data_IF_480747012102
#
_entry.id   IF_480747012102
#
_cell.length_a   1.000
_cell.length_b   1.000
_cell.length_c   1.000
_cell.angle_alpha   90.00
_cell.angle_beta   90.00
_cell.angle_gamma   90.00
#
_symmetry.space_group_name_H-M   'P 1'
#
loop_
_entity.id
_entity.type
_entity.pdbx_description
1 polymer ?
#
# COMPACT_ATOMS: atom_id res chain seq x y z
N UNK A 1 -19.41 0.16 -20.47
CA UNK A 1 -18.86 0.79 -21.15
C UNK A 1 -18.52 2.49 -21.49
N UNK A 2 -18.55 2.89 -20.23
CA UNK A 2 -18.71 4.85 -19.98
C UNK A 2 -17.29 4.95 -20.72
N UNK A 3 -17.51 5.47 -22.36
CA UNK A 3 -16.54 6.12 -22.68
C UNK A 3 -16.91 7.62 -22.02
N UNK A 4 -15.75 7.85 -21.77
CA UNK A 4 -15.72 9.72 -21.27
C UNK A 4 -15.49 10.24 -22.75
N UNK A 5 -15.84 11.89 -22.37
CA UNK A 5 -15.67 12.52 -23.50
C UNK A 5 -14.38 12.75 -24.31
N UNK A 6 -14.55 13.06 -25.43
CA UNK A 6 -12.92 12.55 -26.25
C UNK A 6 -12.34 13.35 -26.19
N UNK A 7 -10.99 13.95 -26.23
CA UNK A 7 -9.85 14.65 -26.17
C UNK A 7 -9.54 15.45 -27.24
N UNK A 8 -9.91 16.53 -27.17
CA UNK A 8 -10.34 18.06 -28.12
C UNK A 8 -9.08 18.52 -28.69
N UNK A 9 -7.58 18.25 -27.77
CA UNK A 9 -6.21 19.01 -27.66
C UNK A 9 -5.89 18.87 -29.01
N UNK A 10 -5.71 19.89 -29.71
CA UNK A 10 -4.94 19.97 -31.00
C UNK A 10 -5.73 20.26 -32.10
N UNK A 11 -7.65 20.02 -32.07
CA UNK A 11 -7.95 19.86 -33.59
C UNK A 11 -8.14 21.42 -34.08
N UNK A 12 -8.21 21.84 -35.88
CA UNK A 12 -8.34 22.59 -35.97
C UNK A 12 -9.57 23.58 -35.36
N UNK A 13 -9.18 24.54 -35.11
CA UNK A 13 -10.30 25.58 -34.94
C UNK A 13 -10.33 25.70 -33.09
N UNK A 14 -9.70 25.31 -32.33
CA UNK A 14 -9.59 24.86 -30.97
C UNK A 14 -8.36 26.15 -30.96
N UNK A 15 -7.53 26.39 -29.54
CA UNK A 15 -7.14 26.70 -29.24
C UNK A 15 -5.79 26.49 -29.02
N UNK A 16 -4.25 26.33 -29.01
CA UNK A 16 -3.61 26.08 -28.34
C UNK A 16 -3.46 25.08 -27.04
N UNK A 17 -3.29 24.35 -26.80
CA UNK A 17 -3.14 23.81 -25.44
C UNK A 17 -2.76 24.97 -24.35
N UNK A 18 -3.08 25.27 -23.30
CA UNK A 18 -2.71 26.00 -22.49
C UNK A 18 -1.46 25.68 -21.95
N UNK A 19 -0.39 26.70 -21.70
CA UNK A 19 0.79 26.63 -21.50
C UNK A 19 1.07 26.54 -20.05
N UNK A 20 1.58 25.46 -19.44
CA UNK A 20 1.51 24.25 -18.38
C UNK A 20 2.42 25.48 -17.50
N UNK A 21 1.68 26.13 -16.09
CA UNK A 21 2.35 26.94 -15.53
C UNK A 21 3.11 26.13 -14.77
N UNK A 22 4.47 26.89 -15.45
CA UNK A 22 5.91 26.61 -15.18
C UNK A 22 6.08 27.44 -13.94
N UNK A 23 5.50 27.51 -12.61
CA UNK A 23 5.75 27.93 -11.49
C UNK A 23 7.29 26.73 -10.85
N UNK A 24 7.67 27.13 -9.63
CA UNK A 24 8.90 26.04 -8.88
C UNK A 24 8.41 24.88 -8.82
N UNK A 25 8.28 24.18 -8.86
CA UNK A 25 7.88 22.91 -8.62
C UNK A 25 7.89 22.74 -7.01
N UNK A 26 7.43 22.95 -5.87
CA UNK A 26 7.64 22.43 -4.77
C UNK A 26 7.44 21.11 -4.30
N UNK A 27 8.68 21.09 -3.98
CA UNK A 27 9.06 19.31 -3.35
C UNK A 27 8.41 19.43 -2.24
N UNK A 28 8.26 17.81 -1.98
CA UNK A 28 8.19 17.56 -0.16
C UNK A 28 9.49 17.20 0.28
N UNK A 29 9.71 17.91 1.28
CA UNK A 29 10.27 17.74 2.07
C UNK A 29 10.42 16.70 3.53
N UNK A 30 11.10 16.10 4.07
CA UNK A 30 11.04 15.50 4.91
C UNK A 30 10.01 16.20 6.28
N UNK A 31 9.99 17.11 6.51
CA UNK A 31 9.24 17.97 7.27
C UNK A 31 7.41 17.82 6.97
N UNK A 32 7.40 17.94 5.69
CA UNK A 32 6.25 18.13 5.20
C UNK A 32 5.85 16.96 5.48
N UNK A 33 6.26 15.96 5.12
CA UNK A 33 6.13 13.82 5.18
C UNK A 33 5.64 13.89 6.50
N UNK A 34 6.50 14.55 7.71
CA UNK A 34 5.88 14.17 9.10
C UNK A 34 4.86 14.73 9.17
N UNK A 35 4.50 16.30 9.11
CA UNK A 35 3.72 17.07 9.27
C UNK A 35 2.06 16.23 8.51
N UNK A 36 2.11 15.82 7.39
CA UNK A 36 1.28 14.77 6.26
C UNK A 36 0.70 13.46 7.36
N UNK A 37 1.61 12.98 7.70
CA UNK A 37 1.44 11.80 8.61
C UNK A 37 0.53 12.29 9.52
N UNK A 38 1.52 13.08 10.66
CA UNK A 38 0.42 13.21 11.61
C UNK A 38 -0.80 13.77 11.78
N UNK A 39 -1.12 14.74 10.81
CA UNK A 39 -2.39 15.23 10.62
C UNK A 39 -3.64 14.39 10.13
N UNK A 40 -3.38 13.27 9.43
CA UNK A 40 -3.67 11.80 8.57
C UNK A 40 -3.76 11.06 9.52
N UNK A 41 -2.88 10.51 10.50
CA UNK A 41 -3.00 9.86 11.45
C UNK A 41 -3.51 9.56 12.86
N UNK A 42 -2.78 10.80 13.67
CA UNK A 42 -2.88 11.42 14.81
C UNK A 42 -4.42 11.93 14.89
N UNK A 43 -4.41 12.99 13.78
CA UNK A 43 -5.45 14.00 14.27
C UNK A 43 -6.18 13.56 13.35
N UNK A 44 -6.26 12.48 12.81
CA UNK A 44 -7.14 12.22 11.89
C UNK A 44 -8.14 12.99 10.76
N UNK A 45 -7.40 13.93 10.48
CA UNK A 45 -8.10 15.05 9.79
C UNK A 45 -8.53 14.64 8.04
N UNK A 46 -9.71 15.26 7.77
CA UNK A 46 -9.69 15.14 6.22
C UNK A 46 -9.06 15.95 5.06
N UNK A 47 -8.69 15.12 3.89
CA UNK A 47 -7.63 15.89 2.91
C UNK A 47 -8.36 17.07 2.91
N UNK A 48 -8.94 17.72 2.63
CA UNK A 48 -9.56 19.06 2.34
C UNK A 48 -8.92 20.07 3.48
N UNK A 49 -9.10 19.61 4.87
CA UNK A 49 -8.88 20.14 5.96
C UNK A 49 -7.21 19.71 6.18
N UNK A 50 -6.93 19.17 5.48
CA UNK A 50 -5.12 18.93 5.31
C UNK A 50 -4.57 19.75 4.71
N UNK A 51 -5.10 19.80 3.59
CA UNK A 51 -4.93 21.35 2.73
C UNK A 51 -4.49 22.54 3.06
N UNK A 52 -5.15 23.31 4.31
CA UNK A 52 -5.32 24.38 4.64
C UNK A 52 -3.68 24.37 5.30
N UNK A 53 -3.10 23.33 5.76
CA UNK A 53 -1.70 23.52 6.23
C UNK A 53 -0.35 23.11 5.47
N UNK A 54 -1.10 23.25 3.99
CA UNK A 54 0.01 22.65 2.99
C UNK A 54 -0.16 24.14 1.63
N UNK A 55 0.39 25.08 1.98
CA UNK A 55 0.15 26.38 1.15
C UNK A 55 0.57 25.79 -0.52
N UNK A 56 -0.37 26.20 -1.36
CA UNK A 56 0.29 25.64 -2.76
C UNK A 56 0.08 23.74 -3.14
N UNK A 57 -0.51 23.50 -2.50
CA UNK A 57 -0.85 22.03 -2.51
C UNK A 57 -2.44 21.78 -2.00
N UNK A 58 -2.45 21.34 -3.61
CA UNK A 58 -4.26 20.89 -3.20
C UNK A 58 -3.98 19.57 -2.52
N UNK A 59 -5.39 19.10 -1.71
CA UNK A 59 -5.70 17.75 -0.95
C UNK A 59 -5.56 16.50 -2.30
N UNK A 60 -5.92 16.64 -3.38
CA UNK A 60 -5.43 15.36 -4.02
C UNK A 60 -3.97 14.95 -4.04
N UNK A 61 -3.33 15.90 -4.25
CA UNK A 61 -1.69 16.10 -4.46
C UNK A 61 -1.31 15.29 -3.10
N UNK A 62 -1.96 15.81 -1.82
CA UNK A 62 -1.33 15.40 -0.46
C UNK A 62 -2.31 13.85 -0.30
N UNK A 63 -3.07 13.54 -0.75
CA UNK A 63 -3.50 12.23 -0.96
C UNK A 63 -2.81 10.99 -1.53
N UNK A 64 -2.25 11.44 -3.09
CA UNK A 64 -1.72 10.98 -4.04
C UNK A 64 0.05 11.01 -2.91
N UNK A 65 0.75 11.80 -2.29
CA UNK A 65 1.98 11.76 -1.73
C UNK A 65 1.72 10.67 -0.67
N UNK A 66 1.16 10.41 0.02
CA UNK A 66 0.42 9.97 1.13
C UNK A 66 0.53 8.58 0.94
N UNK A 67 -0.37 8.27 -0.02
CA UNK A 67 -0.66 6.81 -0.51
C UNK A 67 0.10 6.00 -1.09
N UNK A 68 1.36 7.12 -1.88
CA UNK A 68 2.00 6.37 -2.15
C UNK A 68 3.44 6.22 -1.79
N UNK A 69 4.00 7.00 -0.92
CA UNK A 69 5.21 7.47 -0.51
C UNK A 69 5.44 6.87 1.20
N UNK A 70 4.09 7.29 1.96
CA UNK A 70 4.04 7.83 3.58
C UNK A 70 3.20 6.41 4.15
N UNK A 71 2.26 6.09 3.34
CA UNK A 71 1.33 5.32 4.01
C UNK A 71 1.72 3.44 4.64
N UNK A 72 2.76 3.38 3.44
CA UNK A 72 3.68 2.05 3.83
C UNK A 72 4.54 2.25 5.04
N UNK A 73 5.26 3.38 5.12
CA UNK A 73 6.33 3.56 6.18
C UNK A 73 6.10 3.86 7.39
N UNK A 74 4.60 4.24 7.96
CA UNK A 74 3.73 4.51 8.98
C UNK A 74 2.67 3.36 8.88
N UNK A 75 2.86 2.44 8.33
CA UNK A 75 1.95 0.74 9.09
C UNK A 75 3.00 0.61 9.92
N UNK A 76 2.43 1.11 11.54
CA UNK A 76 3.33 0.24 12.09
C UNK A 76 2.06 -1.07 12.73
N UNK A 77 3.74 -2.49 12.50
CA UNK A 77 2.87 -3.68 12.91
C UNK A 77 2.45 -3.68 14.54
N UNK A 78 1.46 -3.67 15.19
CA UNK A 78 1.13 -3.93 16.11
C UNK A 78 1.08 -5.25 16.82
N UNK A 79 1.21 -5.58 18.13
CA UNK A 79 1.80 -6.84 18.65
C UNK A 79 0.70 -7.59 18.08
N UNK A 80 -0.97 -7.11 17.85
CA UNK A 80 -1.40 -8.38 17.58
C UNK A 80 -1.71 -8.52 16.16
N UNK A 81 -1.51 -7.37 15.46
CA UNK A 81 -0.98 -8.03 13.84
C UNK A 81 0.47 -8.93 14.01
N UNK A 82 1.27 -8.79 14.94
CA UNK A 82 2.29 -9.56 14.52
C UNK A 82 2.02 -10.73 14.90
N UNK A 83 1.34 -10.90 15.95
CA UNK A 83 0.68 -12.39 16.85
C UNK A 83 -0.61 -13.01 15.63
N UNK A 84 -1.14 -12.55 14.94
CA UNK A 84 -1.99 -13.09 13.71
C UNK A 84 -0.96 -13.31 12.57
N UNK A 85 0.05 -12.70 12.52
CA UNK A 85 1.03 -13.08 11.54
C UNK A 85 1.09 -14.63 11.49
N UNK A 86 2.01 -14.62 13.31
CA UNK A 86 2.66 -15.94 13.45
C UNK A 86 1.58 -16.84 13.48
N UNK A 87 0.12 -16.71 14.18
CA UNK A 87 -0.31 -17.87 14.10
C UNK A 87 -1.03 -18.45 12.55
N UNK A 88 -1.18 -17.39 11.64
CA UNK A 88 -1.52 -17.68 10.32
C UNK A 88 -0.37 -18.53 9.35
N UNK A 89 0.63 -18.10 9.91
CA UNK A 89 2.15 -18.94 9.45
C UNK A 89 2.08 -20.13 10.14
N UNK A 90 1.68 -20.70 11.57
CA UNK A 90 2.26 -21.66 11.35
C UNK A 90 0.83 -22.73 11.40
N UNK A 91 -0.39 -22.18 11.29
CA UNK A 91 -1.76 -22.61 10.74
C UNK A 91 -0.96 -23.10 9.28
N UNK A 92 -0.48 -22.57 8.15
CA UNK A 92 -0.18 -22.66 6.92
C UNK A 92 1.17 -23.88 7.02
N UNK A 93 2.32 -23.89 7.85
CA UNK A 93 2.86 -24.76 8.35
C UNK A 93 2.27 -26.01 8.49
N UNK A 94 1.54 -26.84 9.58
CA UNK A 94 0.60 -27.51 9.90
C UNK A 94 -0.67 -28.17 8.39
N UNK A 95 -0.66 -27.14 7.99
CA UNK A 95 -1.83 -27.55 6.66
C UNK A 95 -0.71 -28.11 5.39
N UNK A 96 0.24 -27.23 5.50
CA UNK A 96 1.48 -27.87 4.32
C UNK A 96 1.53 -29.54 4.73
N UNK A 97 1.83 -29.55 5.88
CA UNK A 97 2.24 -31.01 6.20
C UNK A 97 1.16 -32.13 6.17
N UNK A 98 0.11 -31.44 6.46
CA UNK A 98 -1.06 -32.42 6.14
C UNK A 98 -1.46 -33.08 5.15
N UNK A 99 -1.48 -31.81 4.26
CA UNK A 99 -1.71 -32.31 2.82
C UNK A 99 -0.06 -33.17 2.03
N UNK A 100 0.43 -33.16 2.95
CA UNK A 100 1.80 -33.29 2.13
C UNK A 100 1.76 -35.06 2.42
N UNK A 101 1.54 -35.51 3.75
CA UNK A 101 1.25 -36.90 4.46
C UNK A 101 -0.20 -37.01 3.85
N UNK A 102 -1.08 -36.73 3.65
CA UNK A 102 -1.90 -36.95 2.47
C UNK A 102 -1.54 -37.96 1.09
N UNK A 103 -0.78 -36.95 0.57
CA UNK A 103 0.17 -36.87 -0.72
C UNK A 103 1.17 -38.36 -0.66
N UNK A 104 1.42 -38.69 0.45
CA UNK A 104 2.75 -39.61 0.51
C UNK A 104 2.13 -40.66 0.86
N UNK A 105 0.85 -41.02 1.75
CA UNK A 105 0.09 -41.74 1.86
C UNK A 105 -0.32 -42.41 3.37
N UNK A 106 -1.41 -43.24 3.24
CA UNK A 106 -2.11 -43.60 4.86
C UNK A 106 -1.60 -43.72 5.65
N UNK A 107 -0.18 -44.05 6.20
CA UNK A 107 0.36 -44.83 7.23
C UNK A 107 1.64 -43.41 7.63
N UNK A 108 1.57 -42.28 6.84
CA UNK A 108 2.54 -41.27 7.11
C UNK A 108 2.06 -39.95 8.13
N UNK A 109 2.02 -39.60 9.34
CA UNK A 109 1.76 -38.50 10.20
C UNK A 109 2.44 -37.22 8.88
N UNK A 110 1.59 -35.88 9.54
CA UNK A 110 1.93 -34.76 8.90
C UNK A 110 3.67 -34.64 10.03
N UNK A 111 4.17 -35.17 11.18
CA UNK A 111 4.88 -34.57 11.83
C UNK A 111 6.23 -35.56 11.29
N UNK A 112 5.73 -36.63 10.90
CA UNK A 112 6.68 -38.23 10.04
C UNK A 112 7.16 -37.23 9.00
N UNK A 113 6.06 -37.12 7.92
CA UNK A 113 6.61 -36.06 6.31
C UNK A 113 7.73 -34.90 6.97
N UNK A 114 7.45 -33.98 7.97
CA UNK A 114 8.53 -32.96 8.83
C UNK A 114 10.02 -33.40 8.93
N UNK A 115 9.62 -34.44 9.61
CA UNK A 115 11.14 -34.43 9.93
C UNK A 115 11.72 -35.28 8.84
N UNK A 116 11.09 -36.44 8.30
CA UNK A 116 11.53 -36.67 6.82
C UNK A 116 12.51 -35.48 6.06
N UNK A 117 11.48 -34.68 5.93
CA UNK A 117 11.94 -33.83 4.86
C UNK A 117 13.26 -33.14 5.49
N UNK A 118 13.29 -32.69 6.77
CA UNK A 118 14.57 -32.30 7.13
C UNK A 118 15.78 -33.32 6.98
N UNK A 119 15.68 -34.28 7.31
CA UNK A 119 16.95 -35.33 6.98
C UNK A 119 17.36 -35.02 5.21
N UNK A 120 16.43 -34.70 4.56
CA UNK A 120 16.71 -35.14 3.15
C UNK A 120 17.28 -33.31 2.56
N UNK A 121 16.78 -32.72 3.38
CA UNK A 121 17.35 -31.06 3.17
C UNK A 121 18.74 -30.55 3.04
#
# INVERSE_FOLDING_TARGET
PSHGPPNLVGHEGMPPPAPRPRGPKLKFTPEDDQLLVDLKEKKNLAWKQIADFFPGRSSGTLQVRYCTKLKAKTTVWTDEMVQKLRSSMEEYENDRWRIIASKVGSGFSPAACREKAEEIA
#
